data_IF_377753874673
#
_entry.id   IF_377753874673
#
_cell.length_a   1.000
_cell.length_b   1.000
_cell.length_c   1.000
_cell.angle_alpha   90.00
_cell.angle_beta   90.00
_cell.angle_gamma   90.00
#
_symmetry.space_group_name_H-M   'P 1'
#
loop_
_entity.id
_entity.type
_entity.pdbx_description
1 polymer ?
#
# COMPACT_ATOMS: atom_id res chain seq x y z
N UNK A 1 -25.59 -31.78 -16.35
CA UNK A 1 -26.90 -33.11 -15.83
C UNK A 1 -26.77 -33.90 -14.66
N UNK A 2 -26.99 -33.22 -13.56
CA UNK A 2 -27.13 -33.96 -12.11
C UNK A 2 -27.34 -33.23 -11.21
N UNK A 3 -28.61 -33.04 -10.71
CA UNK A 3 -28.88 -31.99 -9.41
C UNK A 3 -28.68 -33.09 -8.10
N UNK A 4 -28.51 -32.81 -7.34
CA UNK A 4 -28.15 -33.63 -5.73
C UNK A 4 -29.38 -32.79 -4.99
N UNK A 5 -30.57 -33.18 -5.16
CA UNK A 5 -31.65 -32.93 -4.06
C UNK A 5 -31.49 -33.80 -2.67
N UNK A 6 -30.96 -32.47 -1.44
CA UNK A 6 -31.05 -32.90 -0.31
C UNK A 6 -32.58 -32.86 0.07
N UNK A 7 -33.19 -33.58 0.93
CA UNK A 7 -34.33 -33.60 1.19
C UNK A 7 -34.71 -32.68 2.69
N UNK A 8 -35.86 -31.84 2.41
CA UNK A 8 -36.63 -31.25 3.26
C UNK A 8 -37.37 -32.35 4.49
N UNK A 9 -36.73 -32.50 5.54
CA UNK A 9 -37.12 -32.77 6.56
C UNK A 9 -38.10 -31.81 7.72
N UNK A 10 -39.31 -31.52 7.89
CA UNK A 10 -40.17 -30.64 8.57
C UNK A 10 -40.27 -31.08 10.00
N UNK A 11 -39.59 -30.48 11.31
CA UNK A 11 -40.11 -30.74 12.27
C UNK A 11 -40.04 -29.35 12.90
N UNK A 12 -41.64 -29.14 12.40
CA UNK A 12 -42.39 -28.16 13.51
C UNK A 12 -42.14 -28.72 15.02
N UNK A 13 -41.65 -27.67 16.08
CA UNK A 13 -41.65 -27.72 17.43
C UNK A 13 -41.76 -26.83 17.45
N UNK A 14 -42.45 -26.19 18.40
CA UNK A 14 -43.13 -25.26 19.21
C UNK A 14 -42.29 -23.69 19.02
N UNK A 15 -43.15 -22.62 18.89
CA UNK A 15 -43.47 -21.01 19.58
C UNK A 15 -43.47 -21.76 21.37
N UNK A 16 -42.23 -21.25 21.17
CA UNK A 16 -42.14 -20.17 22.31
C UNK A 16 -41.82 -18.76 22.42
N UNK A 17 -42.56 -17.91 22.37
CA UNK A 17 -42.55 -16.61 22.82
C UNK A 17 -41.88 -17.11 24.40
N UNK A 18 -40.59 -15.65 24.45
CA UNK A 18 -40.15 -15.59 25.52
C UNK A 18 -38.44 -14.28 24.64
N UNK A 19 -39.14 -13.22 24.88
CA UNK A 19 -38.33 -11.95 24.92
C UNK A 19 -37.90 -12.34 26.18
N UNK A 20 -36.65 -12.77 26.25
CA UNK A 20 -35.69 -12.68 27.79
C UNK A 20 -34.18 -11.86 27.17
N UNK A 21 -33.69 -10.70 27.39
CA UNK A 21 -33.04 -10.16 27.48
C UNK A 21 -31.52 -10.63 26.85
N UNK A 22 -31.02 -10.02 25.32
CA UNK A 22 -30.43 -9.83 24.67
C UNK A 22 -29.72 -8.90 25.53
N UNK A 23 -28.80 -8.88 26.13
CA UNK A 23 -28.09 -8.19 26.89
C UNK A 23 -27.42 -7.01 25.70
N UNK A 24 -27.92 -5.40 26.47
CA UNK A 24 -27.41 -4.46 25.76
C UNK A 24 -26.21 -4.37 25.37
N UNK A 25 -24.78 -4.76 26.48
CA UNK A 25 -23.66 -4.84 25.99
C UNK A 25 -23.11 -6.11 24.91
N UNK A 26 -23.90 -7.03 24.35
CA UNK A 26 -23.33 -7.64 23.02
C UNK A 26 -23.61 -6.93 21.87
N UNK A 27 -23.96 -5.77 21.60
CA UNK A 27 -24.40 -4.79 20.73
C UNK A 27 -23.23 -3.61 20.59
N UNK A 28 -22.87 -3.79 21.58
CA UNK A 28 -21.46 -2.60 22.33
C UNK A 28 -20.59 -3.43 21.73
N UNK A 29 -20.37 -4.53 22.19
CA UNK A 29 -18.87 -5.30 22.08
C UNK A 29 -18.96 -5.28 20.21
N UNK A 30 -19.99 -5.58 19.54
CA UNK A 30 -19.60 -6.11 17.95
C UNK A 30 -19.35 -4.31 17.53
N UNK A 31 -20.28 -3.31 17.93
CA UNK A 31 -19.32 -2.20 17.40
C UNK A 31 -18.01 -1.63 17.90
N UNK A 32 -17.75 -1.86 19.03
CA UNK A 32 -16.08 -1.93 19.14
C UNK A 32 -15.47 -2.58 18.69
N UNK A 33 -15.73 -3.80 17.81
CA UNK A 33 -15.09 -4.99 17.27
C UNK A 33 -15.08 -4.27 15.64
N UNK A 34 -16.13 -4.33 15.30
CA UNK A 34 -16.42 -3.14 13.98
C UNK A 34 -15.38 -2.52 13.73
N UNK A 35 -15.35 -1.56 14.71
CA UNK A 35 -14.34 -0.34 15.12
C UNK A 35 -12.70 -0.39 15.44
N UNK A 36 -12.64 -1.92 15.84
CA UNK A 36 -11.47 -1.90 16.05
C UNK A 36 -10.36 -2.80 15.02
N UNK A 37 -11.31 -3.87 14.21
CA UNK A 37 -10.91 -4.33 12.57
C UNK A 37 -10.84 -3.27 11.56
N UNK A 38 -11.60 -2.00 11.77
CA UNK A 38 -11.50 -0.96 10.95
C UNK A 38 -10.61 -0.16 11.63
N UNK A 39 -10.03 0.07 12.99
CA UNK A 39 -8.83 0.86 13.24
C UNK A 39 -7.17 0.11 12.89
N UNK A 40 -7.82 -1.47 13.15
CA UNK A 40 -6.40 -2.33 12.61
C UNK A 40 -6.23 -2.76 11.03
N UNK A 41 -7.17 -1.95 10.24
CA UNK A 41 -6.84 -1.87 8.87
C UNK A 41 -6.32 -0.69 8.33
N UNK A 42 -6.66 0.04 8.91
CA UNK A 42 -6.04 1.47 9.12
C UNK A 42 -4.54 1.35 9.49
N UNK A 43 -3.42 0.60 10.63
CA UNK A 43 -2.43 0.54 11.26
C UNK A 43 -1.85 -0.28 10.51
N UNK A 44 -2.77 -1.09 9.59
CA UNK A 44 -1.81 -2.16 8.93
C UNK A 44 -1.28 -1.54 7.55
N UNK A 45 -1.65 -0.27 6.56
CA UNK A 45 -1.37 -0.29 5.56
C UNK A 45 -0.67 1.11 5.41
N UNK A 46 -0.44 1.62 7.00
CA UNK A 46 0.37 2.86 7.01
C UNK A 46 1.83 2.42 7.42
N UNK A 47 1.96 1.02 8.34
CA UNK A 47 2.92 0.14 8.53
C UNK A 47 3.71 -0.45 7.28
N UNK A 48 2.90 -1.07 6.48
CA UNK A 48 3.23 -1.44 4.75
C UNK A 48 3.89 -0.07 4.27
N UNK A 49 3.53 1.04 4.18
CA UNK A 49 4.19 2.38 3.65
C UNK A 49 5.64 3.16 4.17
N UNK A 50 5.61 2.69 4.81
CA UNK A 50 7.16 3.00 5.78
C UNK A 50 7.94 1.98 5.82
N UNK A 51 7.80 0.42 5.45
CA UNK A 51 8.13 -1.02 5.89
C UNK A 51 9.25 -0.84 4.78
N UNK A 52 10.74 -0.93 5.06
CA UNK A 52 11.83 -1.03 3.86
C UNK A 52 11.65 -2.01 3.41
N UNK A 53 11.91 -1.84 2.04
CA UNK A 53 11.57 -3.00 0.80
C UNK A 53 11.93 -4.57 0.78
N UNK A 54 13.42 -5.15 1.51
CA UNK A 54 13.22 -6.38 2.15
C UNK A 54 12.34 -6.90 3.05
N UNK A 55 11.37 -5.97 3.82
CA UNK A 55 10.37 -6.49 4.05
C UNK A 55 8.88 -6.55 3.64
N UNK A 56 8.61 -5.12 2.36
CA UNK A 56 7.69 -5.49 1.81
C UNK A 56 7.60 -6.41 0.32
N UNK A 57 9.01 -6.12 -0.29
CA UNK A 57 8.90 -7.17 -1.70
C UNK A 57 10.52 -7.33 -1.24
N UNK A 58 11.05 -8.96 -0.77
CA UNK A 58 11.96 -9.55 -0.73
C UNK A 58 12.39 -9.97 -2.12
N UNK A 59 11.49 -10.12 -3.00
CA UNK A 59 11.88 -10.89 -4.48
C UNK A 59 12.80 -9.81 -5.31
N UNK A 60 12.03 -8.58 -5.05
CA UNK A 60 12.83 -7.26 -6.04
C UNK A 60 14.22 -7.01 -5.37
N UNK A 61 14.08 -6.60 -3.85
CA UNK A 61 14.98 -6.23 -3.14
C UNK A 61 16.39 -7.48 -3.69
N UNK A 62 15.95 -8.81 -3.96
CA UNK A 62 17.01 -9.90 -4.07
C UNK A 62 17.93 -9.59 -5.98
N UNK A 63 16.74 -9.02 -6.67
CA UNK A 63 16.85 -8.70 -7.88
C UNK A 63 18.05 -7.33 -8.09
N UNK A 64 17.37 -6.40 -7.02
CA UNK A 64 18.83 -5.46 -6.76
C UNK A 64 20.35 -5.52 -6.64
N UNK A 65 20.07 -6.71 -5.64
CA UNK A 65 21.70 -7.12 -5.55
C UNK A 65 22.12 -8.32 -5.76
N UNK A 66 21.24 -8.66 -7.17
CA UNK A 66 22.02 -9.57 -7.97
C UNK A 66 22.38 -8.46 -9.14
N UNK A 67 21.55 -7.49 -9.32
CA UNK A 67 22.32 -6.77 -10.66
C UNK A 67 23.23 -5.23 -9.62
N UNK A 68 23.29 -4.83 -8.84
CA UNK A 68 24.38 -4.39 -7.85
C UNK A 68 25.75 -5.60 -8.05
N UNK A 69 25.93 -6.49 -8.23
CA UNK A 69 26.84 -7.42 -7.88
C UNK A 69 27.24 -7.66 -9.71
N UNK A 70 26.24 -7.50 -10.45
CA UNK A 70 26.18 -7.16 -12.06
C UNK A 70 27.45 -6.65 -12.34
N UNK A 71 26.97 -5.23 -11.98
CA UNK A 71 27.85 -4.01 -12.17
C UNK A 71 28.67 -4.00 -12.00
N UNK A 72 29.04 -4.48 -10.63
CA UNK A 72 30.78 -4.83 -9.85
C UNK A 72 31.54 -5.69 -10.62
N UNK A 73 30.96 -6.52 -10.82
CA UNK A 73 32.15 -7.87 -11.30
C UNK A 73 31.88 -7.27 -12.82
N UNK A 74 31.19 -6.95 -13.74
CA UNK A 74 31.61 -6.11 -15.42
C UNK A 74 32.28 -5.80 -15.17
N UNK A 75 32.76 -5.40 -16.47
CA UNK A 75 34.04 -4.18 -17.45
C UNK A 75 32.58 -3.71 -18.62
N UNK A 76 32.03 -2.54 -17.95
CA UNK A 76 30.98 -2.18 -18.91
C UNK A 76 32.02 -1.36 -19.93
N UNK A 77 31.38 -1.48 -21.23
CA UNK A 77 31.66 -0.96 -22.49
C UNK A 77 31.27 0.02 -23.35
N UNK A 78 29.73 0.15 -22.89
CA UNK A 78 29.00 0.80 -23.25
C UNK A 78 29.27 2.29 -23.41
N UNK A 79 29.07 3.25 -24.26
CA UNK A 79 30.02 4.60 -24.09
C UNK A 79 28.68 5.38 -23.38
N UNK A 80 27.44 4.93 -23.37
CA UNK A 80 26.07 6.09 -23.02
C UNK A 80 25.65 5.61 -21.88
N UNK A 81 26.30 4.35 -21.24
CA UNK A 81 25.66 4.05 -19.87
C UNK A 81 27.24 4.75 -18.90
N UNK A 82 26.49 4.77 -17.75
CA UNK A 82 27.61 5.68 -16.50
C UNK A 82 26.82 5.21 -15.21
N UNK A 83 27.81 4.97 -14.22
CA UNK A 83 27.47 5.12 -12.82
C UNK A 83 27.14 6.42 -12.15
N UNK A 84 26.05 6.55 -11.71
CA UNK A 84 25.65 7.94 -11.18
C UNK A 84 26.07 7.77 -9.24
N UNK A 85 25.50 8.78 -8.93
CA UNK A 85 26.71 9.15 -7.71
C UNK A 85 25.29 8.75 -6.71
N UNK A 86 25.33 8.54 -5.55
CA UNK A 86 25.16 8.38 -4.52
C UNK A 86 24.04 9.52 -4.10
N UNK A 87 24.47 11.06 -4.04
CA UNK A 87 23.75 11.66 -3.44
C UNK A 87 22.49 12.06 -4.65
N UNK A 88 23.10 11.83 -5.99
CA UNK A 88 21.77 11.81 -7.60
C UNK A 88 20.67 10.75 -6.98
N UNK A 89 20.98 9.57 -6.45
CA UNK A 89 20.21 8.74 -6.68
C UNK A 89 19.34 9.13 -5.12
N UNK A 90 19.78 9.57 -4.31
CA UNK A 90 19.12 10.30 -3.09
C UNK A 90 18.13 11.13 -3.62
N UNK A 91 18.31 11.80 -4.23
CA UNK A 91 17.82 13.07 -4.54
C UNK A 91 16.21 12.46 -5.22
N UNK A 92 16.42 11.59 -6.42
CA UNK A 92 15.57 11.13 -7.49
C UNK A 92 14.63 10.49 -6.40
N UNK A 93 15.00 9.55 -5.65
CA UNK A 93 13.71 8.66 -5.11
C UNK A 93 13.31 9.43 -3.74
N UNK A 94 13.92 10.51 -3.01
CA UNK A 94 13.07 11.55 -2.09
C UNK A 94 11.37 12.13 -2.41
N UNK A 95 11.06 12.58 -1.32
CA UNK A 95 9.21 12.79 -1.20
C UNK A 95 9.10 14.04 -2.72
N UNK A 96 10.10 14.01 -2.79
CA UNK A 96 9.76 15.54 -4.34
C UNK A 96 8.96 14.55 -5.93
N UNK A 97 9.03 13.22 -5.66
CA UNK A 97 8.16 12.37 -6.62
C UNK A 97 7.22 12.26 -6.45
N UNK A 98 6.26 12.79 -4.50
CA UNK A 98 4.76 12.81 -4.88
C UNK A 98 3.92 14.21 -4.94
N UNK A 99 4.84 14.91 -5.50
CA UNK A 99 4.56 16.50 -5.73
C UNK A 99 3.74 16.26 -7.31
N UNK A 100 2.53 17.31 -7.64
CA UNK A 100 2.28 17.55 -8.60
C UNK A 100 2.50 19.04 -8.84
N UNK A 101 3.09 19.59 -9.90
CA UNK A 101 3.75 20.81 -10.39
C UNK A 101 4.03 20.93 -11.41
N UNK A 102 2.41 21.05 -12.24
CA UNK A 102 2.24 21.50 -13.55
C UNK A 102 2.42 23.27 -13.79
N UNK A 103 2.69 23.55 -15.12
CA UNK A 103 3.03 24.87 -15.17
C UNK A 103 4.71 25.30 -15.65
N UNK A 104 5.27 26.91 -15.40
CA UNK A 104 6.39 27.20 -14.62
C UNK A 104 6.29 27.74 -13.34
N UNK A 105 7.59 27.81 -12.34
CA UNK A 105 8.10 28.38 -11.56
C UNK A 105 7.59 29.79 -11.43
N UNK A 106 6.69 30.17 -10.68
CA UNK A 106 5.88 30.89 -10.62
C UNK A 106 4.44 31.28 -11.59
N UNK A 107 4.37 30.52 -12.08
CA UNK A 107 2.96 30.29 -12.91
C UNK A 107 2.33 28.74 -12.91
N UNK A 108 2.05 28.48 -11.84
CA UNK A 108 2.14 26.77 -11.75
C UNK A 108 -0.02 26.71 -11.26
N UNK A 109 0.05 25.92 -12.03
CA UNK A 109 -1.92 25.36 -11.81
C UNK A 109 -2.44 25.32 -10.38
N UNK A 110 -1.56 24.43 -9.76
CA UNK A 110 -1.39 23.85 -8.47
C UNK A 110 -0.75 24.67 -7.20
N UNK A 111 -1.52 24.80 -6.10
CA UNK A 111 -0.75 25.55 -4.97
C UNK A 111 0.11 24.39 -4.26
N UNK A 112 0.56 24.73 -3.24
CA UNK A 112 1.61 24.27 -2.28
C UNK A 112 3.03 24.01 -3.33
N UNK A 113 3.34 24.59 -3.99
CA UNK A 113 4.71 24.24 -5.38
C UNK A 113 5.92 25.35 -4.48
N UNK A 114 5.64 25.82 -3.62
CA UNK A 114 7.15 26.79 -3.18
C UNK A 114 8.02 26.36 -3.16
N UNK A 115 8.44 25.00 -2.67
CA UNK A 115 9.58 24.61 -2.57
C UNK A 115 10.10 23.14 -3.80
N UNK A 116 8.66 24.16 -4.77
CA UNK A 116 9.11 22.71 -6.30
C UNK A 116 8.99 24.23 -7.25
N UNK A 117 10.03 24.65 -6.97
CA UNK A 117 10.68 25.74 -7.27
C UNK A 117 11.62 25.65 -8.46
N UNK A 118 12.60 25.09 -8.08
CA UNK A 118 13.33 23.94 -9.30
C UNK A 118 12.76 23.13 -10.17
N UNK A 119 12.96 23.14 -11.25
CA UNK A 119 12.46 21.97 -12.27
C UNK A 119 12.53 20.76 -12.12
N UNK A 120 11.41 20.19 -11.44
CA UNK A 120 10.74 18.27 -11.12
C UNK A 120 10.24 18.04 -12.26
N UNK A 121 11.02 18.08 -13.19
CA UNK A 121 10.79 17.29 -14.30
C UNK A 121 11.43 15.85 -14.31
N UNK A 122 10.81 15.02 -13.04
CA UNK A 122 11.06 13.79 -13.52
C UNK A 122 9.87 13.05 -14.80
N UNK A 123 10.51 13.43 -16.02
CA UNK A 123 9.72 12.84 -17.27
C UNK A 123 10.84 11.13 -17.11
N UNK A 124 9.96 10.58 -16.48
CA UNK A 124 10.59 8.97 -16.91
C UNK A 124 10.39 9.20 -18.36
#
# INVERSE_FOLDING_TARGET
MAMALRRLSSSIKHVRSAFIGTPLYYLSSLANEAAYEKEKSRVTWIKQLNAPLEVVDPEIADIIELEKARQWKGLELIPSENFTSVSVMQAVWSVMTNKYSEGYPGARYYGGNDECTASIWVSI
#
